data_IF_347259268153
#
_entry.id   IF_347259268153
#
_cell.length_a   1.000
_cell.length_b   1.000
_cell.length_c   1.000
_cell.angle_alpha   90.00
_cell.angle_beta   90.00
_cell.angle_gamma   90.00
#
_symmetry.space_group_name_H-M   'P 1'
#
loop_
_entity.id
_entity.type
_entity.pdbx_description
1 polymer ?
#
# COMPACT_ATOMS: atom_id res chain seq x y z
N UNK A 1 -55.82 20.22 6.46
CA UNK A 1 -54.78 19.09 6.15
C UNK A 1 -54.38 20.08 4.74
N UNK A 2 -53.44 20.78 4.79
CA UNK A 2 -52.17 22.27 3.82
C UNK A 2 -51.99 20.95 2.94
N UNK A 3 -52.35 20.51 1.60
CA UNK A 3 -51.37 19.97 0.38
C UNK A 3 -50.49 20.76 0.30
N UNK A 4 -49.25 20.42 0.44
CA UNK A 4 -48.11 20.53 -0.16
C UNK A 4 -48.17 20.85 -1.55
N UNK A 5 -48.18 21.68 -1.92
CA UNK A 5 -48.44 22.17 -3.74
C UNK A 5 -46.45 22.06 -4.38
N UNK A 6 -46.70 20.64 -4.16
CA UNK A 6 -45.32 20.72 -5.50
C UNK A 6 -45.34 21.37 -6.70
N UNK A 7 -44.67 22.59 -6.73
CA UNK A 7 -44.72 23.33 -7.94
C UNK A 7 -44.37 22.78 -8.90
N UNK A 8 -45.04 22.06 -10.07
CA UNK A 8 -44.47 21.06 -11.16
C UNK A 8 -43.34 21.82 -12.26
N UNK A 9 -43.06 22.81 -11.94
CA UNK A 9 -42.35 23.99 -12.48
C UNK A 9 -40.76 23.70 -11.82
N UNK A 10 -40.55 23.58 -10.78
CA UNK A 10 -39.58 23.14 -9.93
C UNK A 10 -38.70 21.67 -10.24
N UNK A 11 -40.16 20.62 -10.00
CA UNK A 11 -39.81 19.41 -10.57
C UNK A 11 -39.13 18.49 -11.66
N UNK A 12 -39.55 19.51 -12.37
CA UNK A 12 -38.94 19.08 -13.96
C UNK A 12 -37.74 19.89 -14.47
N UNK A 13 -36.75 20.98 -13.70
CA UNK A 13 -36.08 21.92 -13.31
C UNK A 13 -34.88 20.83 -12.85
N UNK A 14 -35.55 20.18 -11.04
CA UNK A 14 -34.56 19.51 -10.08
C UNK A 14 -34.44 17.97 -11.46
N UNK A 15 -35.40 17.59 -11.71
CA UNK A 15 -35.48 16.26 -12.87
C UNK A 15 -34.25 16.42 -14.12
N UNK A 16 -34.08 17.50 -14.86
CA UNK A 16 -33.01 17.83 -15.58
C UNK A 16 -31.66 17.93 -15.08
N UNK A 17 -31.39 18.90 -13.92
CA UNK A 17 -30.61 18.99 -13.47
C UNK A 17 -29.86 17.60 -12.68
N UNK A 18 -31.00 16.45 -12.04
CA UNK A 18 -30.24 15.52 -11.73
C UNK A 18 -29.88 14.65 -12.90
N UNK A 19 -29.93 14.63 -13.93
CA UNK A 19 -30.23 13.79 -15.14
C UNK A 19 -28.51 14.84 -15.86
N UNK A 20 -28.24 15.32 -15.91
CA UNK A 20 -27.03 16.41 -16.12
C UNK A 20 -25.84 15.98 -15.17
N UNK A 21 -26.23 15.86 -14.08
CA UNK A 21 -25.40 15.58 -12.41
C UNK A 21 -24.59 13.84 -13.29
N UNK A 22 -25.64 13.25 -13.37
CA UNK A 22 -25.25 11.14 -13.84
C UNK A 22 -24.71 11.52 -14.79
N UNK A 23 -25.08 12.36 -16.41
CA UNK A 23 -24.41 12.79 -17.12
C UNK A 23 -23.05 12.80 -17.04
N UNK A 24 -22.78 13.75 -15.81
CA UNK A 24 -21.24 14.07 -15.81
C UNK A 24 -20.64 13.27 -14.70
N UNK A 25 -21.14 12.67 -14.11
CA UNK A 25 -20.57 11.54 -13.44
C UNK A 25 -20.25 10.41 -14.56
N UNK A 26 -21.27 9.79 -14.98
CA UNK A 26 -20.76 8.98 -16.44
C UNK A 26 -19.80 9.44 -17.42
N UNK A 27 -19.66 10.45 -17.59
CA UNK A 27 -18.37 11.66 -18.62
C UNK A 27 -17.11 10.86 -17.80
N UNK A 28 -17.46 11.50 -16.58
CA UNK A 28 -15.98 11.43 -15.97
C UNK A 28 -15.34 10.10 -15.31
N UNK A 29 -16.20 9.18 -15.16
CA UNK A 29 -15.93 7.30 -15.36
C UNK A 29 -15.42 6.86 -16.40
N UNK A 30 -16.11 7.31 -16.83
CA UNK A 30 -15.52 6.90 -18.70
C UNK A 30 -14.07 7.66 -18.74
N UNK A 31 -13.59 9.08 -18.41
CA UNK A 31 -12.61 9.38 -18.92
C UNK A 31 -11.46 9.02 -17.45
N UNK A 32 -11.83 8.69 -16.57
CA UNK A 32 -11.51 7.63 -15.72
C UNK A 32 -10.37 6.68 -16.50
N UNK A 33 -11.54 5.67 -16.67
CA UNK A 33 -11.03 4.42 -17.63
C UNK A 33 -10.52 4.92 -18.96
N UNK A 34 -10.29 5.32 -19.12
CA UNK A 34 -9.65 5.72 -20.66
C UNK A 34 -8.11 6.23 -20.09
N UNK A 35 -7.90 6.97 -18.76
CA UNK A 35 -6.76 7.44 -18.36
C UNK A 35 -6.16 6.23 -17.69
N UNK A 36 -7.10 5.30 -17.01
CA UNK A 36 -6.01 3.99 -16.80
C UNK A 36 -5.56 3.21 -17.77
N UNK A 37 -6.17 3.14 -18.98
CA UNK A 37 -5.77 1.83 -19.82
C UNK A 37 -4.72 2.77 -20.56
N UNK A 38 -4.46 3.62 -20.88
CA UNK A 38 -3.37 4.77 -21.60
C UNK A 38 -2.05 4.82 -20.73
N UNK A 39 -2.19 4.14 -19.48
CA UNK A 39 -0.75 4.47 -18.90
C UNK A 39 -0.19 2.87 -18.62
N UNK A 40 1.06 2.97 -19.04
CA UNK A 40 2.22 4.08 -18.68
C UNK A 40 2.41 4.81 -19.83
N UNK A 41 2.52 5.94 -20.05
CA UNK A 41 2.78 7.02 -21.04
C UNK A 41 4.01 6.97 -21.43
N UNK A 42 4.75 6.73 -22.29
CA UNK A 42 6.30 6.25 -23.09
C UNK A 42 6.45 7.99 -23.73
N UNK A 43 7.60 8.66 -23.09
CA UNK A 43 7.85 9.52 -23.57
C UNK A 43 9.40 9.25 -24.66
N UNK A 44 8.71 10.05 -25.77
CA UNK A 44 9.89 10.09 -26.83
C UNK A 44 11.29 10.65 -26.48
N UNK A 45 11.49 11.84 -26.36
CA UNK A 45 12.35 12.65 -25.78
C UNK A 45 13.22 12.31 -24.72
N UNK A 46 12.35 11.43 -23.51
CA UNK A 46 13.57 11.19 -22.28
C UNK A 46 13.61 9.32 -22.56
N UNK A 47 12.58 8.59 -23.19
CA UNK A 47 12.86 7.16 -22.75
C UNK A 47 11.98 7.18 -21.41
N UNK A 48 11.22 7.85 -20.89
CA UNK A 48 10.67 7.31 -19.57
C UNK A 48 9.04 7.32 -19.69
N UNK A 49 9.20 5.81 -18.92
CA UNK A 49 7.62 5.46 -19.17
C UNK A 49 6.82 6.19 -17.92
N UNK A 50 6.69 7.15 -17.96
CA UNK A 50 5.69 8.26 -17.21
C UNK A 50 4.46 7.30 -16.78
N UNK A 51 4.30 7.42 -14.78
CA UNK A 51 3.16 7.39 -14.29
C UNK A 51 2.55 8.80 -13.43
N UNK A 52 1.67 8.65 -13.22
CA UNK A 52 1.10 9.45 -11.99
C UNK A 52 2.51 9.87 -11.01
N UNK A 53 2.84 11.44 -11.20
CA UNK A 53 3.87 11.81 -9.63
C UNK A 53 3.48 12.52 -9.02
N UNK A 54 3.87 12.94 -8.00
CA UNK A 54 3.79 13.81 -6.78
C UNK A 54 4.78 14.90 -6.84
N UNK A 55 5.36 15.79 -7.96
CA UNK A 55 6.62 16.50 -7.35
C UNK A 55 5.86 18.28 -7.79
N UNK A 56 4.20 17.59 -7.91
CA UNK A 56 3.89 18.89 -8.05
C UNK A 56 3.13 19.25 -6.77
N UNK A 57 3.65 20.42 -5.72
CA UNK A 57 3.34 20.03 -4.22
C UNK A 57 2.79 21.79 -4.47
N UNK A 58 1.57 22.02 -3.27
CA UNK A 58 0.89 22.74 -3.65
C UNK A 58 1.60 24.39 -2.63
N UNK A 59 1.28 25.81 -2.59
CA UNK A 59 1.91 26.30 -1.37
C UNK A 59 1.89 26.37 -0.04
N UNK A 60 0.65 25.48 0.30
CA UNK A 60 0.41 25.80 1.83
C UNK A 60 0.92 24.17 2.06
N UNK A 61 1.48 23.56 1.55
CA UNK A 61 1.91 21.78 1.30
C UNK A 61 3.40 22.11 2.09
N UNK A 62 3.58 23.68 1.76
CA UNK A 62 5.37 23.73 2.52
C UNK A 62 5.54 24.73 3.82
N UNK A 63 6.10 23.22 4.23
CA UNK A 63 6.89 23.75 5.84
C UNK A 63 8.54 24.33 6.13
N UNK A 64 8.32 25.13 6.98
CA UNK A 64 10.01 25.02 6.93
C UNK A 64 10.76 24.15 6.83
N UNK A 65 12.04 24.14 6.99
CA UNK A 65 12.93 23.69 7.06
C UNK A 65 13.22 22.76 8.07
N UNK A 66 14.00 21.48 8.22
CA UNK A 66 13.80 20.30 9.31
C UNK A 66 15.36 20.34 9.15
N UNK A 67 16.40 20.68 8.38
CA UNK A 67 17.52 20.42 8.52
C UNK A 67 18.60 21.68 8.50
N UNK A 68 19.54 22.10 8.99
CA UNK A 68 20.49 23.41 8.85
C UNK A 68 20.44 23.57 7.24
N UNK A 69 20.38 25.22 7.13
CA UNK A 69 20.63 25.06 5.84
C UNK A 69 19.44 24.90 5.03
N UNK A 70 17.90 24.16 5.45
CA UNK A 70 17.11 24.36 4.48
C UNK A 70 15.99 24.90 4.67
N UNK A 71 15.85 25.39 3.77
CA UNK A 71 14.67 26.78 3.93
C UNK A 71 13.62 26.32 4.00
N UNK A 72 12.92 25.48 3.37
CA UNK A 72 11.51 24.23 2.78
C UNK A 72 11.66 22.93 2.88
N UNK A 73 10.85 22.45 3.53
CA UNK A 73 9.91 21.46 3.49
C UNK A 73 9.03 20.83 2.96
N UNK A 74 8.96 19.91 2.75
CA UNK A 74 7.36 19.20 2.03
C UNK A 74 7.01 17.73 2.21
N UNK A 75 5.76 17.15 2.70
CA UNK A 75 5.78 16.13 2.84
C UNK A 75 5.84 14.75 1.85
N UNK A 76 6.58 14.07 2.62
CA UNK A 76 7.37 12.87 2.10
C UNK A 76 5.95 11.74 1.66
N UNK A 77 6.78 11.00 1.18
CA UNK A 77 5.48 10.06 0.82
C UNK A 77 6.23 8.46 1.38
N UNK A 78 6.06 7.91 2.40
CA UNK A 78 6.52 6.54 2.47
C UNK A 78 6.35 5.78 1.35
N UNK A 79 7.72 4.81 1.37
CA UNK A 79 7.92 3.24 0.68
C UNK A 79 8.64 2.73 0.82
N UNK A 80 8.43 1.61 0.27
CA UNK A 80 9.06 0.41 1.15
C UNK A 80 9.09 -0.92 -0.51
N UNK A 81 10.40 -0.99 -0.20
CA UNK A 81 11.30 -1.94 -1.50
C UNK A 81 10.78 -3.02 -0.66
N UNK A 82 10.26 -4.00 -1.63
CA UNK A 82 9.98 -5.43 -1.72
C UNK A 82 11.13 -6.06 -1.30
N UNK A 83 11.45 -6.82 -0.52
CA UNK A 83 12.51 -8.19 -0.17
C UNK A 83 12.19 -8.48 -1.44
N UNK A 84 13.72 -9.15 -2.09
CA UNK A 84 13.45 -10.49 -2.89
C UNK A 84 13.67 -11.73 -1.71
N UNK A 85 12.53 -12.50 -2.15
CA UNK A 85 12.90 -13.73 -1.77
C UNK A 85 14.10 -14.30 -2.90
N UNK A 86 14.82 -15.17 -1.83
CA UNK A 86 16.55 -15.92 -2.37
C UNK A 86 15.73 -16.75 -3.59
N UNK A 87 16.06 -16.91 -4.25
CA UNK A 87 16.00 -17.69 -5.60
C UNK A 87 16.22 -19.08 -5.23
N UNK A 88 17.38 -19.24 -4.73
CA UNK A 88 17.82 -20.27 -4.12
C UNK A 88 17.38 -21.57 -3.90
N UNK A 89 16.01 -21.39 -3.10
CA UNK A 89 15.38 -22.56 -2.07
C UNK A 89 14.16 -22.91 -3.64
N UNK A 90 13.90 -22.48 -3.66
CA UNK A 90 12.31 -22.88 -5.47
C UNK A 90 13.58 -23.89 -6.08
N UNK A 91 13.43 -25.34 -5.86
CA UNK A 91 13.76 -26.12 -7.21
C UNK A 91 12.86 -26.11 -8.22
N UNK A 92 11.87 -25.36 -8.35
CA UNK A 92 10.99 -25.48 -9.74
C UNK A 92 11.42 -24.16 -10.49
N UNK A 93 12.25 -23.49 -10.06
CA UNK A 93 13.28 -21.89 -10.71
C UNK A 93 14.43 -22.23 -10.91
N UNK A 94 15.10 -23.25 -10.95
CA UNK A 94 16.14 -24.07 -11.54
C UNK A 94 16.43 -23.07 -12.51
N UNK A 95 17.30 -21.97 -12.69
CA UNK A 95 18.34 -21.34 -13.01
C UNK A 95 19.05 -22.09 -14.11
N UNK A 96 18.70 -22.81 -15.36
CA UNK A 96 18.69 -23.51 -16.90
C UNK A 96 20.50 -23.27 -16.33
N UNK A 97 21.19 -24.21 -15.49
CA UNK A 97 22.58 -24.06 -16.09
C UNK A 97 24.13 -23.75 -16.52
N UNK A 98 24.05 -22.64 -15.30
CA UNK A 98 25.35 -21.74 -15.58
C UNK A 98 25.69 -21.65 -13.98
N UNK A 99 26.31 -23.38 -14.24
CA UNK A 99 27.45 -23.22 -13.35
C UNK A 99 28.53 -22.18 -12.96
N UNK A 100 28.15 -21.12 -12.32
CA UNK A 100 29.21 -19.83 -11.64
C UNK A 100 30.45 -20.91 -11.01
N UNK A 101 31.32 -21.48 -10.93
CA UNK A 101 32.17 -22.06 -10.80
C UNK A 101 32.84 -20.97 -10.17
N UNK A 102 33.26 -20.76 -8.74
CA UNK A 102 33.50 -19.57 -8.20
C UNK A 102 33.33 -19.49 -6.76
N UNK A 103 34.12 -20.61 -6.19
CA UNK A 103 34.25 -20.72 -4.59
C UNK A 103 33.96 -19.94 -3.77
N UNK A 104 32.71 -19.32 -2.47
CA UNK A 104 32.97 -18.10 -2.21
C UNK A 104 33.23 -18.88 -0.55
N UNK A 105 33.76 -19.41 0.55
CA UNK A 105 34.62 -20.08 1.20
C UNK A 105 33.18 -20.00 2.11
N UNK A 106 32.84 -21.25 3.00
CA UNK A 106 32.67 -21.63 4.25
C UNK A 106 33.14 -20.33 5.23
N UNK A 107 31.69 -19.26 5.91
CA UNK A 107 32.42 -18.67 7.22
C UNK A 107 31.63 -19.45 7.94
N UNK A 108 32.06 -20.01 8.63
CA UNK A 108 31.89 -20.35 10.13
C UNK A 108 30.67 -19.99 10.79
N UNK A 109 30.08 -21.36 11.58
CA UNK A 109 29.11 -21.10 12.56
C UNK A 109 29.45 -20.52 13.40
N UNK A 110 28.26 -18.87 13.63
CA UNK A 110 27.88 -18.01 14.91
C UNK A 110 26.78 -18.45 15.27
N UNK A 111 26.36 -18.78 16.83
CA UNK A 111 25.40 -18.85 17.10
C UNK A 111 24.53 -17.59 16.96
N UNK A 112 23.35 -17.63 16.26
CA UNK A 112 22.46 -16.37 16.18
C UNK A 112 21.38 -17.32 17.34
N UNK A 113 21.42 -16.60 18.03
CA UNK A 113 20.28 -16.34 19.38
C UNK A 113 18.70 -17.10 18.57
N UNK A 114 18.62 -17.82 18.33
CA UNK A 114 17.42 -18.70 17.72
C UNK A 114 16.38 -17.82 18.17
N UNK A 115 15.63 -17.22 17.48
CA UNK A 115 14.25 -16.67 17.53
C UNK A 115 13.39 -17.35 17.93
N UNK A 116 12.25 -16.88 18.79
CA UNK A 116 11.04 -17.81 18.90
C UNK A 116 9.98 -18.53 18.16
N UNK A 117 10.33 -17.67 16.76
CA UNK A 117 10.06 -18.24 15.65
C UNK A 117 10.17 -19.73 15.07
N UNK A 118 11.43 -19.00 15.12
CA UNK A 118 12.29 -20.38 14.34
C UNK A 118 12.43 -21.60 15.81
N UNK A 119 12.06 -21.55 16.88
CA UNK A 119 11.86 -22.76 17.36
C UNK A 119 10.41 -23.41 17.30
N UNK A 120 9.46 -22.17 16.73
CA UNK A 120 8.25 -22.94 16.38
C UNK A 120 7.95 -23.79 14.87
N UNK A 121 8.46 -23.16 14.37
CA UNK A 121 9.21 -23.77 12.81
C UNK A 121 10.00 -25.57 13.18
N UNK A 122 11.05 -25.39 13.58
CA UNK A 122 11.69 -26.52 13.93
C UNK A 122 10.85 -27.46 14.78
N UNK A 123 9.65 -27.49 15.33
CA UNK A 123 8.77 -28.35 15.63
C UNK A 123 8.83 -29.09 16.75
N UNK A 124 9.99 -28.45 17.35
CA UNK A 124 10.19 -29.20 18.95
C UNK A 124 9.20 -28.91 19.83
N UNK A 125 8.24 -29.61 20.31
CA UNK A 125 7.37 -30.14 21.09
C UNK A 125 7.57 -29.44 22.55
N UNK A 126 6.78 -28.85 23.72
CA UNK A 126 7.16 -28.43 24.78
C UNK A 126 6.28 -29.43 25.76
N UNK A 127 7.46 -30.21 25.76
CA UNK A 127 6.64 -30.99 26.99
C UNK A 127 6.05 -30.66 27.91
N UNK A 128 4.77 -31.25 28.44
CA UNK A 128 3.98 -31.29 29.61
C UNK A 128 4.84 -30.38 31.12
N UNK A 129 4.39 -29.10 31.42
CA UNK A 129 4.37 -29.11 33.11
C UNK A 129 3.20 -28.29 33.14
N UNK A 130 2.48 -28.64 34.78
CA UNK A 130 1.13 -28.62 34.87
C UNK A 130 0.88 -27.17 35.70
N UNK A 131 -0.37 -27.19 35.57
CA UNK A 131 -1.08 -26.46 36.59
C UNK A 131 -1.03 -25.09 37.55
N UNK A 132 -1.52 -23.98 37.43
CA UNK A 132 -2.24 -23.18 38.08
C UNK A 132 -2.90 -22.13 37.82
N UNK A 133 -3.99 -22.38 38.42
CA UNK A 133 -5.22 -20.98 38.42
C UNK A 133 -4.95 -19.71 38.23
N UNK A 134 -5.44 -19.05 37.13
CA UNK A 134 -6.27 -17.75 37.73
C UNK A 134 -6.88 -17.22 36.74
N UNK A 135 -7.69 -17.46 36.11
CA UNK A 135 -8.64 -16.21 35.25
C UNK A 135 -9.75 -15.57 36.27
N UNK A 136 -10.35 -14.58 35.28
CA UNK A 136 -11.42 -13.33 35.98
C UNK A 136 -10.87 -12.39 36.50
N UNK A 137 -10.56 -10.90 36.04
CA UNK A 137 -10.31 -9.83 36.29
C UNK A 137 -9.95 -8.71 35.27
N UNK A 138 -10.20 -8.89 34.22
CA UNK A 138 -9.58 -8.02 33.22
C UNK A 138 -11.08 -7.93 32.39
N UNK A 139 -12.10 -7.43 32.54
CA UNK A 139 -12.98 -7.25 31.61
C UNK A 139 -14.15 -6.16 31.95
N UNK A 140 -14.04 -5.49 32.41
CA UNK A 140 -15.01 -4.23 32.49
C UNK A 140 -14.30 -2.82 32.45
N UNK A 141 -13.84 -2.25 31.65
CA UNK A 141 -13.65 -0.75 31.57
C UNK A 141 -14.42 -0.40 30.57
N UNK A 142 -15.12 -0.26 29.99
CA UNK A 142 -15.52 1.13 28.54
C UNK A 142 -16.74 1.08 28.91
N UNK A 143 -16.85 2.13 29.28
CA UNK A 143 -18.30 3.42 29.22
C UNK A 143 -18.04 4.67 28.60
#
# INVERSE_FOLDING_TARGET
>A
MAAVIQNPLKALGDQFYKEAIEQCRSYNARLCAERSVRLPFLDSQTGVAQNNCYIWMERHQRSPGVAAGQMYTYPARCWRKKRRLHTTTDPRLGIYGLQLDGGLMSRDGLPTQSTTLEALLRGEGLDKRKSSKNDEESLLEIQ
#
